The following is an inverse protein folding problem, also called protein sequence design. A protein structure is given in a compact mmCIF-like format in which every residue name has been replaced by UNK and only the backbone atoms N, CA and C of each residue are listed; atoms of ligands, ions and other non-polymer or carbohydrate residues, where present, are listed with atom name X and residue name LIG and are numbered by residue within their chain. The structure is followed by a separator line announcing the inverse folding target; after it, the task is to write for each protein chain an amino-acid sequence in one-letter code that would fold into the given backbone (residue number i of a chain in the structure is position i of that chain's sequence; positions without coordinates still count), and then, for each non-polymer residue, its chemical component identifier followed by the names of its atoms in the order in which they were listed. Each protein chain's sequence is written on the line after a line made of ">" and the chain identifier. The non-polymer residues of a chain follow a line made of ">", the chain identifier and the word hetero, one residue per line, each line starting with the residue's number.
data_IF_441865425994
#
_entry.id   IF_441865425994
#
_cell.length_a   1.000
_cell.length_b   1.000
_cell.length_c   1.000
_cell.angle_alpha   90.00
_cell.angle_beta   90.00
_cell.angle_gamma   90.00
#
_symmetry.space_group_name_H-M   'P 1'
#
loop_
_entity.id
_entity.type
_entity.pdbx_description
1 polymer ?
#
# COMPACT_ATOMS: atom_id res chain seq x y z
N UNK A 1 -38.79 -28.39 -33.92
CA UNK A 1 -38.18 -27.59 -32.67
C UNK A 1 -37.15 -28.27 -31.90
N UNK A 2 -35.98 -28.91 -32.43
CA UNK A 2 -34.90 -29.60 -31.69
C UNK A 2 -33.56 -28.31 -31.62
N UNK A 3 -33.82 -27.48 -32.50
CA UNK A 3 -32.40 -26.41 -32.17
C UNK A 3 -32.39 -25.35 -31.48
N UNK A 4 -33.48 -25.36 -30.52
CA UNK A 4 -33.27 -24.21 -29.38
C UNK A 4 -33.23 -25.07 -28.11
N UNK A 5 -33.38 -26.56 -28.08
CA UNK A 5 -32.65 -27.37 -26.68
C UNK A 5 -31.49 -27.36 -26.99
N UNK A 6 -30.62 -27.99 -28.42
CA UNK A 6 -29.01 -27.98 -28.59
C UNK A 6 -28.36 -26.51 -27.78
N UNK A 7 -29.24 -25.27 -28.21
CA UNK A 7 -28.57 -24.13 -27.67
C UNK A 7 -28.50 -23.81 -26.54
N UNK A 8 -29.78 -24.29 -25.70
CA UNK A 8 -29.70 -24.23 -24.09
C UNK A 8 -28.33 -25.18 -23.52
N UNK A 9 -28.24 -26.31 -24.02
CA UNK A 9 -27.23 -27.47 -23.90
C UNK A 9 -25.85 -26.82 -23.45
N UNK A 10 -25.50 -26.35 -24.65
CA UNK A 10 -24.63 -25.42 -25.17
C UNK A 10 -24.08 -24.12 -23.64
N UNK A 11 -25.10 -23.81 -23.59
CA UNK A 11 -25.30 -22.84 -22.49
C UNK A 11 -25.12 -22.86 -21.14
N UNK A 12 -25.82 -23.96 -21.24
CA UNK A 12 -25.12 -24.88 -19.44
C UNK A 12 -23.98 -25.36 -19.37
N UNK A 13 -23.86 -26.25 -20.92
CA UNK A 13 -22.18 -26.38 -20.21
C UNK A 13 -21.07 -25.47 -20.36
N UNK A 14 -21.29 -24.61 -20.89
CA UNK A 14 -20.27 -23.50 -20.73
C UNK A 14 -20.46 -22.69 -19.45
N UNK A 15 -21.26 -22.67 -19.04
CA UNK A 15 -21.54 -21.98 -17.01
C UNK A 15 -20.55 -22.51 -16.49
N UNK A 16 -21.09 -23.63 -16.27
CA UNK A 16 -20.61 -25.28 -15.73
C UNK A 16 -19.22 -25.36 -16.06
N UNK A 17 -18.19 -25.13 -17.28
CA UNK A 17 -16.97 -24.90 -17.05
C UNK A 17 -16.30 -23.96 -16.37
N UNK A 18 -17.20 -22.42 -16.70
CA UNK A 18 -16.52 -21.34 -15.83
C UNK A 18 -16.90 -21.51 -14.43
N UNK A 19 -17.88 -22.61 -13.90
CA UNK A 19 -17.76 -22.81 -12.58
C UNK A 19 -16.44 -23.66 -12.09
N UNK A 20 -16.43 -24.20 -12.63
CA UNK A 20 -15.17 -25.83 -12.30
C UNK A 20 -12.90 -24.49 -12.39
N UNK A 21 -13.31 -23.37 -13.39
CA UNK A 21 -12.18 -22.65 -13.33
C UNK A 21 -11.72 -22.02 -12.06
N UNK A 22 -12.49 -22.06 -11.12
CA UNK A 22 -12.62 -21.33 -9.67
C UNK A 22 -12.27 -21.91 -8.46
N UNK A 23 -11.11 -23.23 -8.82
CA UNK A 23 -10.36 -23.39 -7.74
C UNK A 23 -8.90 -23.38 -7.79
N UNK A 24 -7.68 -22.40 -8.56
CA UNK A 24 -6.70 -22.01 -7.87
C UNK A 24 -6.38 -21.53 -6.79
N UNK A 25 -6.03 -21.99 -6.18
CA UNK A 25 -5.47 -21.49 -4.91
C UNK A 25 -4.36 -20.87 -4.74
N UNK A 26 -4.43 -19.53 -4.95
CA UNK A 26 -3.40 -18.19 -4.95
C UNK A 26 -2.75 -18.45 -3.77
N UNK A 27 -1.24 -19.28 -3.59
CA UNK A 27 -0.81 -19.12 -2.53
C UNK A 27 -0.03 -17.43 -2.52
N UNK A 28 -0.86 -17.42 -1.18
CA UNK A 28 -0.53 -15.85 -0.54
C UNK A 28 1.03 -16.21 -0.33
N UNK A 29 1.43 -14.31 -0.49
CA UNK A 29 2.80 -14.30 -0.40
C UNK A 29 2.85 -14.12 0.98
N UNK A 30 3.87 -15.22 1.67
CA UNK A 30 3.99 -14.69 3.25
C UNK A 30 5.21 -13.34 3.32
N UNK A 31 4.85 -13.10 4.78
CA UNK A 31 5.96 -11.71 5.17
C UNK A 31 6.41 -11.60 6.82
N UNK A 32 6.97 -10.89 7.29
CA UNK A 32 6.95 -10.91 8.73
C UNK A 32 7.07 -9.25 8.81
N UNK A 33 6.60 -8.58 9.61
CA UNK A 33 6.68 -7.32 10.13
C UNK A 33 7.87 -6.89 11.03
N UNK A 34 8.48 -5.79 9.93
CA UNK A 34 9.76 -4.98 10.34
C UNK A 34 9.60 -3.41 10.64
N UNK A 35 10.50 -3.12 10.79
CA UNK A 35 10.66 -1.98 11.68
C UNK A 35 10.96 -0.60 10.07
N UNK A 36 9.61 -0.50 9.62
CA UNK A 36 10.27 0.56 8.08
C UNK A 36 10.83 1.76 8.71
N UNK A 37 11.89 2.26 7.46
CA UNK A 37 12.82 3.95 7.55
C UNK A 37 12.12 4.00 5.88
N UNK A 38 12.08 5.14 6.45
CA UNK A 38 12.48 5.97 5.02
C UNK A 38 13.51 7.00 4.52
N UNK A 39 14.46 7.11 3.77
CA UNK A 39 15.28 8.03 3.56
C UNK A 39 15.00 9.07 2.69
N UNK A 40 15.41 10.43 3.31
CA UNK A 40 14.80 11.58 2.00
C UNK A 40 16.08 12.30 1.94
N UNK A 41 16.43 12.79 1.07
CA UNK A 41 17.14 13.81 0.77
C UNK A 41 16.83 15.09 2.05
N UNK A 42 17.74 15.79 2.40
CA UNK A 42 17.90 16.73 3.44
C UNK A 42 16.89 18.10 2.47
N UNK A 43 15.81 18.73 3.18
CA UNK A 43 14.81 19.38 2.82
C UNK A 43 16.03 20.95 2.80
N UNK A 44 16.58 21.10 1.66
CA UNK A 44 16.75 22.37 1.39
C UNK A 44 15.83 23.95 1.97
N UNK A 45 15.93 24.38 3.00
CA UNK A 45 15.30 25.45 2.92
C UNK A 45 15.81 26.60 1.97
N UNK A 46 15.06 27.44 1.40
CA UNK A 46 15.68 28.30 0.79
C UNK A 46 15.85 29.30 1.23
N UNK A 47 17.16 29.20 1.12
CA UNK A 47 18.27 29.86 2.05
C UNK A 47 19.31 29.64 3.12
N UNK A 48 19.25 28.00 3.17
CA UNK A 48 20.02 27.18 3.85
C UNK A 48 21.26 26.75 3.19
N UNK A 49 22.62 27.56 3.58
CA UNK A 49 23.79 27.26 3.16
C UNK A 49 24.11 25.50 4.10
N UNK A 50 23.38 24.74 3.66
CA UNK A 50 24.23 23.54 4.39
C UNK A 50 23.28 22.00 3.65
N UNK A 51 25.24 21.43 3.23
CA UNK A 51 25.49 20.20 2.83
C UNK A 51 24.92 19.42 1.72
N UNK A 52 24.95 19.71 0.74
CA UNK A 52 25.19 18.51 -0.01
C UNK A 52 25.25 17.19 -0.35
N UNK A 53 24.60 16.16 0.14
CA UNK A 53 24.63 15.19 0.65
C UNK A 53 23.82 14.21 1.80
N UNK A 54 23.51 14.94 2.70
CA UNK A 54 23.14 14.08 4.05
C UNK A 54 22.05 13.70 3.60
N UNK A 55 21.82 12.57 3.58
CA UNK A 55 20.19 11.90 3.78
C UNK A 55 19.94 11.64 5.72
N UNK A 56 18.41 12.18 5.59
CA UNK A 56 18.20 11.90 6.63
C UNK A 56 17.01 10.52 6.59
N UNK A 57 17.36 9.72 7.27
CA UNK A 57 16.35 8.72 8.13
C UNK A 57 15.55 9.01 8.67
N UNK A 58 14.29 8.24 8.82
CA UNK A 58 13.40 8.73 9.73
C UNK A 58 12.39 6.98 9.83
N UNK A 59 12.49 6.48 11.09
CA UNK A 59 11.37 5.44 11.42
C UNK A 59 10.08 5.90 11.53
N UNK A 60 9.26 4.73 10.64
CA UNK A 60 7.62 5.10 10.68
C UNK A 60 7.42 4.29 11.49
N UNK A 61 5.76 5.22 12.20
CA UNK A 61 5.42 4.50 12.93
C UNK A 61 4.65 3.36 12.60
N UNK A 62 4.32 2.16 14.01
CA UNK A 62 3.80 0.88 13.30
C UNK A 62 2.28 0.90 13.37
N UNK A 63 1.80 1.18 11.90
CA UNK A 63 0.19 1.51 11.78
C UNK A 63 -0.18 0.67 10.97
N UNK A 64 -1.66 0.74 11.38
CA UNK A 64 -2.43 -0.47 10.83
C UNK A 64 -3.98 0.01 10.23
N UNK A 65 -3.95 0.47 8.91
CA UNK A 65 -5.19 1.48 9.01
C UNK A 65 -6.41 0.29 8.52
N UNK A 66 -7.48 0.52 8.44
CA UNK A 66 -8.52 -0.16 7.98
C UNK A 66 -8.61 -0.40 6.10
N UNK A 67 -8.53 1.53 5.76
CA UNK A 67 -8.82 1.60 4.80
C UNK A 67 -7.72 3.21 4.24
N UNK A 68 -7.66 3.24 3.11
CA UNK A 68 -7.26 4.35 2.70
C UNK A 68 -7.99 5.05 1.31
N UNK A 69 -7.90 6.33 0.65
CA UNK A 69 -8.07 7.21 -0.39
C UNK A 69 -7.31 7.43 -1.17
N UNK A 70 -7.22 7.24 -2.58
CA UNK A 70 -6.25 7.80 -3.62
C UNK A 70 -6.88 8.88 -3.71
N UNK A 71 -5.77 10.22 -3.85
CA UNK A 71 -6.30 11.28 -4.41
C UNK A 71 -4.88 11.83 -4.92
N UNK A 72 -5.25 13.19 -5.90
CA UNK A 72 -4.20 13.29 -6.79
C UNK A 72 -3.59 14.76 -5.93
N UNK A 73 -2.27 15.13 -5.04
CA UNK A 73 -1.99 15.81 -4.83
C UNK A 73 -1.03 16.84 -5.68
N UNK A 74 -0.62 18.08 -5.15
CA UNK A 74 0.27 18.47 -5.51
C UNK A 74 1.52 18.36 -4.56
N UNK A 75 2.44 17.91 -5.19
CA UNK A 75 3.81 17.55 -4.72
C UNK A 75 4.99 18.24 -5.09
N UNK A 76 5.26 19.16 -3.50
CA UNK A 76 6.64 20.11 -4.02
C UNK A 76 7.88 19.49 -3.81
N UNK A 77 7.87 18.26 -3.84
CA UNK A 77 9.06 17.49 -3.62
C UNK A 77 9.89 17.31 -4.88
N UNK A 78 9.63 17.80 -6.28
CA UNK A 78 9.93 17.02 -7.27
C UNK A 78 10.60 18.56 -8.13
N UNK A 79 11.82 19.10 -8.24
CA UNK A 79 12.30 19.99 -8.81
C UNK A 79 13.26 21.25 -8.69
N UNK A 80 13.92 21.59 -9.04
CA UNK A 80 15.03 22.83 -9.10
C UNK A 80 13.90 24.40 -9.63
N UNK A 81 12.75 23.66 -10.17
CA UNK A 81 12.15 24.56 -11.34
C UNK A 81 11.10 25.55 -10.65
N UNK A 82 10.37 24.80 -9.53
CA UNK A 82 9.49 26.01 -8.34
C UNK A 82 7.88 25.43 -8.99
N UNK A 83 7.72 24.32 -9.51
CA UNK A 83 6.29 23.71 -10.12
C UNK A 83 6.37 22.37 -9.29
N UNK A 84 4.88 22.96 -8.55
CA UNK A 84 4.50 21.69 -7.87
C UNK A 84 3.69 20.80 -8.86
N UNK A 85 4.41 19.53 -8.85
CA UNK A 85 3.87 18.62 -9.67
C UNK A 85 2.70 17.79 -9.03
N UNK A 86 1.23 17.78 -9.64
CA UNK A 86 0.57 16.15 -8.76
C UNK A 86 0.92 14.99 -9.05
N UNK A 87 1.06 14.54 -8.68
CA UNK A 87 1.23 13.07 -8.08
C UNK A 87 0.21 12.19 -7.23
N UNK A 88 -0.18 11.14 -7.21
CA UNK A 88 -0.95 10.19 -6.67
C UNK A 88 -0.47 9.97 -5.17
N UNK A 89 -1.52 10.23 -4.11
CA UNK A 89 -1.14 9.57 -2.61
C UNK A 89 -2.33 8.63 -2.09
N UNK A 90 -1.57 7.94 -1.74
CA UNK A 90 -2.52 7.01 -0.28
C UNK A 90 -2.95 8.14 0.80
N UNK A 91 -3.77 8.55 1.30
CA UNK A 91 -4.31 9.64 2.19
C UNK A 91 -4.43 8.32 2.60
N UNK A 92 -3.79 8.58 4.17
CA UNK A 92 -4.11 7.73 5.65
C UNK A 92 -4.19 8.57 6.41
N UNK A 93 -5.33 7.75 7.40
CA UNK A 93 -5.56 8.80 9.17
C UNK A 93 -5.65 8.51 10.21
N UNK A 94 -5.30 8.87 11.22
CA UNK A 94 -4.76 8.39 12.49
C UNK A 94 -3.89 7.36 12.88
N UNK A 95 -3.76 7.51 14.14
CA UNK A 95 -2.18 6.39 14.93
C UNK A 95 -3.22 5.04 14.79
N UNK A 96 -3.77 4.55 13.99
CA UNK A 96 -4.22 3.12 14.80
C UNK A 96 -2.95 2.31 15.37
N UNK A 97 -3.41 1.01 15.99
CA UNK A 97 -2.25 -0.03 16.64
C UNK A 97 -1.68 -0.58 15.16
N UNK A 98 -0.74 -0.76 15.22
CA UNK A 98 -0.02 -1.40 14.09
C UNK A 98 0.27 -2.73 14.59
N UNK A 99 0.71 -3.72 14.10
CA UNK A 99 1.10 -4.95 14.14
C UNK A 99 2.63 -4.98 15.23
N UNK A 100 2.97 -5.73 16.34
CA UNK A 100 4.16 -6.13 16.70
C UNK A 100 5.58 -6.58 15.60
N UNK A 101 6.40 -6.17 15.88
CA UNK A 101 7.83 -6.61 15.15
C UNK A 101 7.71 -8.07 15.10
N UNK A 102 8.00 -8.65 13.95
CA UNK A 102 7.84 -10.54 13.71
C UNK A 102 6.67 -10.87 13.84
N UNK A 103 5.46 -10.16 13.98
CA UNK A 103 4.28 -10.60 13.42
C UNK A 103 4.55 -11.28 11.98
N UNK A 104 4.12 -12.79 11.65
CA UNK A 104 3.90 -13.38 10.31
C UNK A 104 2.19 -13.07 9.54
N UNK A 105 2.96 -12.56 8.30
CA UNK A 105 1.16 -11.72 7.91
C UNK A 105 1.50 -12.48 5.98
N UNK A 106 0.39 -12.39 5.65
CA UNK A 106 0.21 -13.10 4.16
C UNK A 106 -0.11 -11.19 3.60
N UNK A 107 0.64 -11.29 2.90
CA UNK A 107 0.24 -10.11 1.43
C UNK A 107 -0.81 -10.53 1.27
N UNK A 108 -2.00 -9.01 1.41
CA UNK A 108 -3.32 -10.10 0.61
C UNK A 108 -3.43 -8.89 -0.88
N UNK A 109 -2.71 -7.57 -0.69
CA UNK A 109 -3.18 -6.61 -1.67
C UNK A 109 -1.99 -5.30 -1.86
N UNK A 110 -1.58 -4.84 -2.80
CA UNK A 110 -0.43 -3.41 -2.93
C UNK A 110 -1.20 -2.23 -3.23
N UNK A 111 -0.92 -1.32 -2.60
CA UNK A 111 -1.28 -0.05 -3.23
C UNK A 111 -0.47 0.53 -4.62
N UNK A 112 -1.09 1.07 -5.61
CA UNK A 112 -0.81 2.01 -7.01
C UNK A 112 0.27 3.20 -6.40
N UNK A 113 -0.12 3.90 -5.53
CA UNK A 113 0.36 5.03 -4.87
C UNK A 113 1.72 4.94 -4.36
N UNK A 114 2.90 5.72 -5.10
CA UNK A 114 4.64 6.04 -4.79
C UNK A 114 4.70 6.91 -3.64
N UNK A 115 3.20 7.54 -3.43
CA UNK A 115 3.09 8.61 -2.30
C UNK A 115 1.92 8.32 -1.05
N UNK A 116 2.71 8.36 0.56
CA UNK A 116 1.53 8.49 1.34
C UNK A 116 1.61 10.04 1.98
N UNK A 117 0.23 10.39 2.28
CA UNK A 117 -0.32 11.72 2.93
C UNK A 117 -0.53 11.05 4.12
N UNK A 118 -0.05 11.38 5.46
CA UNK A 118 -0.64 10.38 6.48
C UNK A 118 -1.30 11.73 7.69
N UNK A 119 -2.17 11.52 7.76
CA UNK A 119 -2.79 13.30 8.34
C UNK A 119 -2.67 12.03 9.91
N UNK A 120 -1.99 12.55 10.64
CA UNK A 120 -1.82 12.26 11.80
C UNK A 120 -3.01 12.80 13.19
N UNK A 121 -2.89 13.54 12.59
CA UNK A 121 -4.56 14.40 13.07
C UNK A 121 -5.15 15.52 12.13
N UNK A 122 -6.03 16.21 12.56
CA UNK A 122 -6.34 17.22 11.88
C UNK A 122 -5.43 18.60 11.39
N UNK A 123 -5.11 19.06 12.26
CA UNK A 123 -3.33 19.91 11.92
C UNK A 123 -2.45 19.34 11.23
N UNK A 124 -2.34 17.96 11.65
CA UNK A 124 -0.71 17.56 11.74
C UNK A 124 -0.70 16.39 10.19
N UNK A 125 0.19 16.23 9.11
CA UNK A 125 0.22 15.83 8.39
C UNK A 125 1.60 15.29 7.64
N UNK A 126 1.79 14.26 7.29
CA UNK A 126 3.45 13.99 7.02
C UNK A 126 2.72 13.42 5.63
N UNK A 127 4.22 13.66 4.51
CA UNK A 127 4.59 13.14 2.93
C UNK A 127 5.60 12.07 2.95
N UNK A 128 5.55 11.10 2.64
CA UNK A 128 6.17 10.05 2.71
C UNK A 128 6.70 9.27 1.23
N UNK A 129 7.90 9.34 0.65
CA UNK A 129 7.73 8.44 -0.49
C UNK A 129 8.22 7.43 -0.82
N UNK A 130 6.41 6.89 -0.46
CA UNK A 130 6.55 5.06 0.10
C UNK A 130 5.69 4.96 -0.31
N UNK A 131 4.78 3.16 -1.05
CA UNK A 131 3.47 2.79 -0.93
C UNK A 131 2.95 2.28 0.49
N UNK A 132 1.70 1.71 0.32
CA UNK A 132 1.39 0.67 1.63
C UNK A 132 0.68 -0.30 1.08
N UNK A 133 0.90 -1.29 1.97
CA UNK A 133 0.61 -2.90 1.34
C UNK A 133 -0.38 -3.39 2.56
N UNK A 134 -1.79 -4.01 2.02
CA UNK A 134 -2.64 -4.89 2.83
C UNK A 134 -1.89 -5.80 3.23
N UNK A 135 -2.03 -6.11 4.74
CA UNK A 135 -1.61 -7.73 4.83
C UNK A 135 -2.76 -8.31 6.22
N UNK A 136 -2.54 -9.64 6.20
CA UNK A 136 -3.56 -10.46 7.35
C UNK A 136 -2.48 -11.23 8.15
N UNK A 137 -2.42 -10.33 9.33
CA UNK A 137 -2.00 -11.85 10.66
C UNK A 137 -1.89 -13.42 10.21
N UNK A 138 -1.53 -13.94 10.58
CA UNK A 138 -1.09 -15.50 10.54
C UNK A 138 -1.82 -15.96 11.66
N UNK A 139 -1.70 -15.47 12.81
CA UNK A 139 -2.26 -15.59 13.67
C UNK A 139 -3.41 -15.25 14.31
N UNK A 140 -3.89 -14.34 13.93
CA UNK A 140 -5.12 -13.45 14.38
C UNK A 140 -5.87 -13.21 13.00
N UNK A 141 -5.54 -13.36 12.41
CA UNK A 141 -6.75 -12.87 10.87
C UNK A 141 -6.66 -11.48 10.98
N UNK A 142 -6.48 -10.75 11.96
CA UNK A 142 -6.24 -9.31 11.52
C UNK A 142 -5.87 -8.49 10.56
N UNK A 143 -6.78 -7.86 9.72
CA UNK A 143 -6.29 -7.06 8.26
C UNK A 143 -6.12 -5.50 8.42
N UNK A 144 -5.34 -5.09 7.80
CA UNK A 144 -5.47 -3.58 7.18
C UNK A 144 -4.41 -2.97 6.52
N UNK A 145 -4.23 -1.88 5.98
CA UNK A 145 -3.05 -1.44 5.55
C UNK A 145 -1.71 -1.07 6.33
N UNK A 146 -0.44 -1.14 5.83
CA UNK A 146 0.83 -0.64 6.54
C UNK A 146 1.66 -0.25 5.79
N UNK A 147 2.33 0.36 6.24
CA UNK A 147 3.82 0.88 5.17
C UNK A 147 4.41 -0.34 4.14
N UNK A 148 4.51 0.02 3.25
CA UNK A 148 5.12 -1.49 2.19
C UNK A 148 6.35 -1.38 2.41
N UNK A 149 7.29 -0.71 3.11
CA UNK A 149 8.86 -1.36 3.89
C UNK A 149 8.17 -2.05 5.23
N UNK A 150 6.98 -1.94 5.91
CA UNK A 150 7.03 -2.72 7.16
C UNK A 150 6.81 -4.19 6.56
N UNK A 151 6.64 -4.66 5.77
CA UNK A 151 6.82 -6.13 5.49
C UNK A 151 8.04 -6.62 4.57
N UNK A 152 8.64 -7.51 5.49
CA UNK A 152 9.64 -8.09 4.87
C UNK A 152 9.24 -9.81 4.52
N UNK A 153 9.22 -9.67 2.75
CA UNK A 153 9.10 -10.66 2.41
C UNK A 153 9.35 -12.14 3.02
N UNK A 154 8.97 -13.42 2.86
CA UNK A 154 9.95 -14.55 3.66
C UNK A 154 9.36 -15.47 2.33
N UNK A 155 10.74 -16.41 2.39
CA UNK A 155 10.60 -17.54 1.63
C UNK A 155 10.32 -18.79 2.13
#
# INVERSE_FOLDING_TARGET
>A
MKKNSLFLLIFGFSIMILLLACSAESKMLKGEIVQAVVVSAPQGAFNSKEKEGQTIERELPSVLWASFQYDMLNNRYVGGSGGAQREEFCVVSGNGNGLDIGTEVYIVDEARCLWVLHQVDDENSNRYNISITKVRSVETGKEGWTWSKSVKIVD
#
